data_IF_044984302718
#
_entry.id   IF_044984302718
#
_cell.length_a   1.000
_cell.length_b   1.000
_cell.length_c   1.000
_cell.angle_alpha   90.00
_cell.angle_beta   90.00
_cell.angle_gamma   90.00
#
_symmetry.space_group_name_H-M   'P 1'
#
loop_
_entity.id
_entity.type
_entity.pdbx_description
1 polymer ?
#
# COMPACT_ATOMS: atom_id res chain seq x y z
N UNK A 1 8.66 0.64 -23.21
CA UNK A 1 8.45 -0.72 -21.86
C UNK A 1 8.40 0.47 -20.48
N UNK A 2 7.16 0.45 -20.34
CA UNK A 2 6.93 1.37 -19.13
C UNK A 2 6.68 0.24 -18.08
N UNK A 3 7.12 1.00 -16.72
CA UNK A 3 6.54 0.54 -15.53
C UNK A 3 6.11 0.85 -14.56
N UNK A 4 4.97 0.33 -14.12
CA UNK A 4 3.49 0.44 -13.26
C UNK A 4 3.80 0.09 -11.61
N UNK A 5 4.15 0.90 -11.03
CA UNK A 5 3.68 0.27 -9.55
C UNK A 5 2.47 1.27 -8.80
N UNK A 6 1.86 0.57 -7.78
CA UNK A 6 1.70 1.29 -6.88
C UNK A 6 1.87 1.33 -5.54
N UNK A 7 1.60 2.12 -4.86
CA UNK A 7 1.90 2.27 -3.12
C UNK A 7 0.63 2.94 -2.47
N UNK A 8 0.77 2.03 -1.09
CA UNK A 8 -0.60 1.69 -0.18
C UNK A 8 -0.11 2.82 1.08
N UNK A 9 -0.67 3.90 1.56
CA UNK A 9 0.05 4.22 2.82
C UNK A 9 -1.54 4.68 3.84
N UNK A 10 -0.81 4.69 5.21
CA UNK A 10 -1.73 5.37 6.11
C UNK A 10 -1.69 6.41 6.22
N UNK A 11 -2.77 7.27 6.60
CA UNK A 11 -2.32 8.89 6.96
C UNK A 11 -3.42 8.77 8.01
N UNK A 12 -2.94 9.22 9.13
CA UNK A 12 -3.52 9.92 10.27
C UNK A 12 -4.42 10.66 10.34
N UNK A 13 -5.57 11.14 11.09
CA UNK A 13 -6.19 12.01 11.06
C UNK A 13 -5.22 13.23 11.92
N UNK A 14 -5.23 13.04 13.25
CA UNK A 14 -3.71 13.29 13.83
C UNK A 14 -2.51 14.11 13.33
N UNK A 15 -2.20 13.32 12.37
CA UNK A 15 -0.63 13.95 11.36
C UNK A 15 -1.14 15.14 10.27
N UNK A 16 -2.60 15.12 10.07
CA UNK A 16 -2.43 16.18 9.09
C UNK A 16 -2.56 17.33 9.10
N UNK A 17 -1.56 18.39 8.42
CA UNK A 17 -1.58 19.54 8.98
C UNK A 17 -2.53 20.23 8.43
N UNK A 18 -3.45 20.34 7.98
CA UNK A 18 -4.92 20.89 7.32
C UNK A 18 -5.84 20.21 7.36
N UNK A 19 -6.94 19.83 8.73
CA UNK A 19 -7.41 19.31 9.35
C UNK A 19 -8.67 19.23 8.57
N UNK A 20 -8.85 20.37 7.85
CA UNK A 20 -9.87 21.14 6.73
C UNK A 20 -10.28 20.44 5.33
N UNK A 21 -9.06 19.29 5.09
CA UNK A 21 -8.68 18.85 4.05
C UNK A 21 -9.96 17.77 3.42
N UNK A 22 -10.92 18.26 2.49
CA UNK A 22 -11.41 16.89 2.21
C UNK A 22 -10.78 15.99 1.50
N UNK A 23 -9.66 16.03 1.17
CA UNK A 23 -9.19 14.93 0.51
C UNK A 23 -8.06 14.19 1.28
N UNK A 24 -7.40 13.40 1.61
CA UNK A 24 -5.77 12.96 2.14
C UNK A 24 -5.23 13.11 0.72
N UNK A 25 -3.81 13.51 0.63
CA UNK A 25 -2.65 13.40 -0.55
C UNK A 25 -1.73 11.81 0.10
N UNK A 26 -0.81 11.54 -0.78
CA UNK A 26 -0.34 10.47 -0.50
C UNK A 26 0.93 11.45 0.50
N UNK A 27 1.47 12.88 0.00
CA UNK A 27 2.07 13.34 1.07
C UNK A 27 1.60 13.15 2.55
N UNK A 28 0.58 13.15 2.93
CA UNK A 28 -0.04 13.18 4.20
C UNK A 28 -0.39 11.80 5.02
N UNK A 29 0.72 10.96 4.35
CA UNK A 29 0.94 9.60 5.06
C UNK A 29 1.91 9.35 5.81
N UNK A 30 1.65 8.42 6.65
CA UNK A 30 2.60 7.93 7.55
C UNK A 30 3.09 6.85 7.24
N UNK A 31 2.69 6.25 6.14
CA UNK A 31 3.39 4.74 5.75
C UNK A 31 3.29 4.73 4.22
N UNK A 32 3.87 4.47 3.53
CA UNK A 32 4.92 4.03 2.18
C UNK A 32 4.76 2.17 1.88
N UNK A 33 3.63 1.25 1.39
CA UNK A 33 4.72 0.14 1.14
C UNK A 33 4.12 -0.27 -0.37
N UNK A 34 5.08 -0.06 -1.24
CA UNK A 34 4.82 -0.68 -2.52
C UNK A 34 3.94 -1.60 -2.78
N UNK A 35 3.68 -2.53 -3.51
CA UNK A 35 2.87 -3.57 -4.35
C UNK A 35 3.57 -4.83 -3.52
N UNK A 36 5.01 -5.13 -3.55
CA UNK A 36 5.38 -6.30 -3.02
C UNK A 36 5.53 -6.33 -1.48
N UNK A 37 4.72 -5.50 -0.94
CA UNK A 37 4.51 -6.17 0.12
C UNK A 37 3.12 -6.60 0.53
N UNK A 38 2.37 -6.32 -0.34
CA UNK A 38 1.01 -6.92 -0.30
C UNK A 38 0.60 -8.43 -1.78
N UNK A 39 1.75 -8.39 -2.83
CA UNK A 39 1.53 -9.18 -3.65
C UNK A 39 2.16 -10.25 -3.07
N UNK A 40 1.93 -11.46 -3.14
CA UNK A 40 2.83 -12.89 -2.87
C UNK A 40 3.34 -13.00 -3.95
N UNK A 41 4.82 -12.96 -4.14
CA UNK A 41 5.52 -13.63 -5.71
C UNK A 41 5.28 -12.54 -6.58
N UNK A 42 5.57 -11.20 -6.42
CA UNK A 42 5.18 -10.08 -7.49
C UNK A 42 5.67 -10.06 -8.99
N UNK A 43 6.81 -10.70 -8.84
CA UNK A 43 8.04 -11.18 -10.36
C UNK A 43 7.31 -11.90 -11.01
N UNK A 44 6.82 -12.85 -10.43
CA UNK A 44 6.26 -14.31 -11.55
C UNK A 44 5.12 -13.88 -11.81
N UNK A 45 4.47 -12.66 -11.86
CA UNK A 45 3.08 -12.63 -12.11
C UNK A 45 2.64 -12.30 -13.69
N UNK A 46 1.99 -12.71 -14.61
CA UNK A 46 1.84 -12.26 -16.10
C UNK A 46 2.22 -11.03 -16.38
N UNK A 47 2.52 -10.21 -15.64
CA UNK A 47 2.73 -8.89 -15.91
C UNK A 47 4.13 -8.13 -14.78
N UNK A 48 4.61 -9.12 -13.81
CA UNK A 48 5.57 -8.87 -12.83
C UNK A 48 6.53 -8.58 -12.76
N UNK A 49 7.71 -7.76 -12.22
CA UNK A 49 8.73 -7.55 -12.48
C UNK A 49 9.48 -7.00 -11.20
N UNK A 50 10.90 -6.74 -11.20
CA UNK A 50 11.47 -6.23 -10.23
C UNK A 50 10.98 -5.07 -10.10
N UNK A 51 10.49 -4.12 -10.83
CA UNK A 51 9.61 -2.96 -10.54
C UNK A 51 8.45 -3.00 -10.18
N UNK A 52 8.06 -4.03 -9.65
CA UNK A 52 6.18 -4.02 -10.06
C UNK A 52 6.07 -4.30 -11.24
N UNK A 53 4.62 -3.80 -11.95
CA UNK A 53 4.33 -4.32 -13.41
C UNK A 53 4.83 -3.88 -14.37
N UNK A 54 5.74 -4.44 -15.31
CA UNK A 54 5.83 -4.66 -16.66
C UNK A 54 4.89 -4.41 -17.60
N UNK A 55 4.89 -2.93 -19.07
CA UNK A 55 3.56 -3.18 -19.79
C UNK A 55 4.66 -2.70 -20.38
N UNK A 56 4.39 -3.30 -22.01
CA UNK A 56 5.21 -3.06 -23.56
C UNK A 56 4.43 -2.72 -24.28
N UNK A 57 5.01 -2.25 -25.72
CA UNK A 57 3.69 -1.76 -26.61
C UNK A 57 2.78 -2.51 -27.41
N UNK A 58 2.98 -3.93 -27.33
CA UNK A 58 2.10 -5.08 -27.45
C UNK A 58 1.61 -5.58 -26.74
N UNK A 59 1.74 -5.00 -25.35
CA UNK A 59 0.36 -5.24 -24.04
C UNK A 59 -0.78 -4.46 -24.21
N UNK A 60 -1.65 -5.94 -24.09
CA UNK A 60 -3.29 -5.84 -24.26
C UNK A 60 -3.94 -5.35 -23.28
N UNK A 61 -3.81 -3.84 -23.08
CA UNK A 61 -4.24 -3.15 -21.83
C UNK A 61 -5.72 -3.70 -21.19
N UNK A 62 -6.49 -4.16 -21.80
CA UNK A 62 -7.76 -4.88 -21.22
C UNK A 62 -7.41 -6.21 -20.27
N UNK A 63 -6.37 -7.07 -20.90
CA UNK A 63 -5.49 -8.16 -20.34
C UNK A 63 -4.85 -7.87 -18.79
N UNK A 64 -4.05 -6.41 -18.86
CA UNK A 64 -3.65 -6.07 -18.12
C UNK A 64 -4.09 -5.36 -16.90
N UNK A 65 -5.47 -4.67 -16.96
CA UNK A 65 -6.50 -4.33 -16.23
C UNK A 65 -7.06 -5.78 -15.13
N UNK A 66 -7.29 -6.68 -16.21
CA UNK A 66 -8.01 -7.84 -15.50
C UNK A 66 -6.98 -8.70 -14.67
N UNK A 67 -5.98 -8.75 -15.02
CA UNK A 67 -4.67 -9.66 -14.36
C UNK A 67 -4.53 -8.35 -12.64
N UNK A 68 -4.41 -7.19 -12.80
CA UNK A 68 -4.17 -5.84 -11.60
C UNK A 68 -5.23 -6.13 -10.91
N UNK A 69 -6.29 -5.76 -11.43
CA UNK A 69 -7.85 -6.02 -10.72
C UNK A 69 -7.88 -7.59 -10.00
N UNK A 70 -7.45 -8.17 -10.29
CA UNK A 70 -7.55 -9.65 -9.67
C UNK A 70 -6.60 -9.18 -8.71
N UNK A 71 -5.42 -8.95 -9.12
CA UNK A 71 -3.81 -8.80 -8.00
C UNK A 71 -4.61 -8.25 -6.64
N UNK A 72 -5.39 -6.87 -6.90
CA UNK A 72 -5.81 -5.97 -5.95
C UNK A 72 -6.49 -6.85 -5.35
N UNK A 73 -7.67 -7.18 -5.79
CA UNK A 73 -8.91 -7.94 -5.20
C UNK A 73 -8.56 -9.21 -4.34
N UNK A 74 -7.59 -10.05 -4.83
CA UNK A 74 -7.20 -11.01 -3.99
C UNK A 74 -6.18 -11.20 -2.93
N UNK A 75 -5.36 -10.20 -3.17
CA UNK A 75 -4.39 -10.45 -2.34
C UNK A 75 -3.93 -9.14 -1.91
N UNK A 76 -4.15 -7.47 -2.32
CA UNK A 76 -4.09 -6.58 -1.61
C UNK A 76 -5.35 -5.92 -0.86
N UNK A 77 -6.04 -6.12 -1.33
CA UNK A 77 -7.44 -5.75 -0.38
C UNK A 77 -7.66 -6.19 0.83
N UNK A 78 -7.63 -7.66 0.87
CA UNK A 78 -7.59 -8.68 1.35
C UNK A 78 -6.63 -8.38 2.61
N UNK A 79 -5.20 -8.22 2.53
CA UNK A 79 -4.62 -7.87 4.00
C UNK A 79 -4.30 -6.44 4.06
N UNK A 80 -5.13 -5.40 3.31
CA UNK A 80 -5.17 -4.31 3.98
C UNK A 80 -6.58 -3.95 5.06
N UNK A 81 -7.04 -5.12 4.48
CA UNK A 81 -8.73 -5.25 5.24
C UNK A 81 -9.07 -6.11 7.01
N UNK A 82 -7.23 -6.82 6.85
CA UNK A 82 -7.31 -8.23 7.50
C UNK A 82 -7.38 -7.72 9.26
N UNK A 83 -6.15 -6.47 9.10
CA UNK A 83 -6.45 -5.26 10.76
C UNK A 83 -7.30 -5.21 11.21
N UNK A 84 -8.11 -5.47 12.46
CA UNK A 84 -9.25 -5.16 12.88
C UNK A 84 -9.42 -3.74 13.74
N UNK A 85 -8.49 -3.24 13.90
CA UNK A 85 -8.07 -3.01 15.62
C UNK A 85 -6.61 -1.78 15.49
N UNK A 86 -6.15 -0.83 15.95
CA UNK A 86 -5.10 -0.40 15.85
C UNK A 86 -3.83 -0.99 16.10
N UNK A 87 -3.86 -2.50 17.05
CA UNK A 87 -2.94 -2.93 17.87
C UNK A 87 -2.44 -3.98 16.67
N UNK A 88 -3.76 -4.60 15.91
CA UNK A 88 -3.13 -5.41 14.31
C UNK A 88 -2.20 -4.83 13.59
N UNK A 89 -3.10 -3.79 13.19
CA UNK A 89 -2.70 -2.60 12.22
C UNK A 89 -0.83 -2.53 12.50
N UNK A 90 -0.58 -2.19 13.52
CA UNK A 90 0.92 -2.14 13.70
C UNK A 90 1.93 -3.13 13.78
N UNK A 91 0.58 -4.15 14.05
CA UNK A 91 1.55 -5.61 14.42
C UNK A 91 1.88 -5.59 12.74
N UNK A 92 0.57 -6.02 11.95
CA UNK A 92 1.12 -6.13 10.39
C UNK A 92 1.81 -5.00 9.48
N UNK A 93 2.02 -3.66 10.22
CA UNK A 93 2.98 -2.44 9.47
C UNK A 93 4.54 -3.14 10.13
N UNK A 94 4.77 -3.65 11.14
CA UNK A 94 5.96 -3.88 12.20
C UNK A 94 6.87 -5.21 11.36
N UNK A 95 5.69 -5.60 10.14
CA UNK A 95 7.08 -6.26 9.53
C UNK A 95 8.15 -6.03 8.70
N UNK A 96 7.37 -4.36 8.61
CA UNK A 96 8.21 -3.57 7.62
C UNK A 96 9.06 -2.87 8.51
N UNK A 97 10.25 -2.91 9.28
CA UNK A 97 11.06 -2.14 10.23
C UNK A 97 10.58 -0.61 9.91
N UNK A 98 10.84 -0.14 8.76
CA UNK A 98 10.60 1.34 8.88
C UNK A 98 9.82 1.81 8.90
N UNK A 99 8.40 1.65 8.65
CA UNK A 99 7.25 1.98 8.42
C UNK A 99 6.69 1.33 9.65
N UNK A 100 6.47 0.41 10.16
CA UNK A 100 6.09 0.04 11.12
C UNK A 100 6.33 0.73 13.12
N UNK A 101 7.36 0.99 12.64
CA UNK A 101 8.21 1.96 14.12
C UNK A 101 7.85 3.35 13.30
N UNK A 102 7.69 4.16 12.45
CA UNK A 102 6.93 5.46 12.19
C UNK A 102 5.15 5.33 12.64
N UNK A 103 5.12 4.08 11.97
CA UNK A 103 3.24 4.50 12.37
C UNK A 103 3.21 4.26 13.92
N UNK A 104 3.86 3.63 14.81
CA UNK A 104 3.56 3.14 16.02
C UNK A 104 3.96 4.73 16.81
N UNK A 105 5.12 5.05 16.72
CA UNK A 105 5.84 6.38 17.05
C UNK A 105 4.54 7.52 16.74
N UNK A 106 3.54 7.42 15.32
CA UNK A 106 2.76 8.58 15.54
C UNK A 106 1.72 8.35 16.16
N UNK A 107 1.19 7.10 16.24
CA UNK A 107 -0.08 6.79 16.84
C UNK A 107 0.53 7.15 18.43
N UNK A 108 1.75 6.77 19.05
CA UNK A 108 2.04 7.31 20.74
C UNK A 108 1.85 8.70 20.84
N UNK A 109 2.85 9.66 19.70
CA UNK A 109 2.70 11.05 19.54
C UNK A 109 1.77 11.61 19.44
N UNK A 110 0.66 11.18 18.96
CA UNK A 110 -0.66 11.29 18.83
C UNK A 110 -2.05 11.03 20.07
N UNK A 111 -1.33 10.18 20.75
CA UNK A 111 -1.96 9.27 22.09
C UNK A 111 -3.83 8.91 21.17
N UNK A 112 -3.72 8.25 20.31
CA UNK A 112 -4.33 7.24 19.35
C UNK A 112 -4.85 5.88 20.00
N UNK A 113 -4.21 5.78 20.78
CA UNK A 113 -4.13 4.37 22.13
C UNK A 113 -4.18 4.67 23.75
#
# INVERSE_FOLDING_TARGET
>A
MEYFRFNLGIALKATLKDTTLKKVTHFDCVTHLGDGAFLPDSKNRKFGSNLGYEIESETHLDDFVISFFNDFSNYVLPKFEEPSNIKELIDFYKQFEFWGNQLEKQIEINKLI
#
